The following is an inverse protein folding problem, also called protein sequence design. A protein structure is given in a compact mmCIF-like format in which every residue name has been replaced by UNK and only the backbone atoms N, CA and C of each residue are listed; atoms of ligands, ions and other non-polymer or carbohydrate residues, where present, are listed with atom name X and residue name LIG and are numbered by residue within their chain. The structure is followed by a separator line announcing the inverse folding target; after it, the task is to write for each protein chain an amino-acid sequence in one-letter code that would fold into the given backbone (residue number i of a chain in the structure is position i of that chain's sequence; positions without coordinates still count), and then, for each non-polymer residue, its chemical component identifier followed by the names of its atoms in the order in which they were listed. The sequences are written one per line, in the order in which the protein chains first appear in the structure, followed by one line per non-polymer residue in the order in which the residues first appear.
data_IF_925202523178
#
_entry.id   IF_925202523178
#
_cell.length_a   1.000
_cell.length_b   1.000
_cell.length_c   1.000
_cell.angle_alpha   90.00
_cell.angle_beta   90.00
_cell.angle_gamma   90.00
#
_symmetry.space_group_name_H-M   'P 1'
#
loop_
_entity.id
_entity.type
_entity.pdbx_description
1 polymer ?
#
# COMPACT_ATOMS: atom_id res chain seq x y z
N UNK A 1 -16.58 17.94 -16.41
CA UNK A 1 -15.88 16.71 -17.65
C UNK A 1 -16.05 15.79 -16.80
N UNK A 2 -16.79 14.66 -17.45
CA UNK A 2 -16.97 13.30 -16.96
C UNK A 2 -15.80 12.78 -16.96
N UNK A 3 -15.15 12.16 -15.58
CA UNK A 3 -13.46 11.60 -15.36
C UNK A 3 -14.20 9.81 -16.01
N UNK A 4 -12.95 9.10 -16.42
CA UNK A 4 -13.42 7.63 -16.75
C UNK A 4 -12.14 6.91 -16.05
N UNK A 5 -12.24 5.82 -15.49
CA UNK A 5 -11.10 4.62 -14.98
C UNK A 5 -10.61 4.06 -16.56
N UNK A 6 -9.62 3.26 -16.27
CA UNK A 6 -9.18 3.07 -17.72
C UNK A 6 -9.74 1.61 -18.15
N UNK A 7 -10.71 1.34 -17.32
CA UNK A 7 -11.90 0.14 -17.48
C UNK A 7 -12.86 0.67 -18.34
N UNK A 8 -13.36 2.10 -18.85
CA UNK A 8 -13.99 2.38 -19.13
C UNK A 8 -15.15 2.83 -18.06
N UNK A 9 -15.41 2.65 -16.92
CA UNK A 9 -16.68 2.87 -15.86
C UNK A 9 -16.55 4.41 -15.14
N UNK A 10 -17.90 5.13 -15.01
CA UNK A 10 -17.57 6.63 -14.70
C UNK A 10 -16.67 6.34 -13.69
N UNK A 11 -15.94 7.09 -13.09
CA UNK A 11 -15.16 8.26 -11.79
C UNK A 11 -16.48 9.08 -11.16
N UNK A 12 -17.49 8.16 -10.45
CA UNK A 12 -18.42 8.94 -9.81
C UNK A 12 -17.86 10.06 -8.78
N UNK A 13 -18.73 11.07 -8.77
CA UNK A 13 -18.29 12.32 -7.68
C UNK A 13 -17.87 11.70 -6.21
N UNK A 14 -17.39 11.72 -5.53
CA UNK A 14 -16.79 10.78 -4.64
C UNK A 14 -17.41 12.14 -3.78
N UNK A 15 -19.05 12.06 -2.97
CA UNK A 15 -19.83 12.63 -2.33
C UNK A 15 -18.98 12.71 -0.52
N UNK A 16 -18.32 14.13 -0.92
CA UNK A 16 -17.91 14.81 0.47
C UNK A 16 -17.96 14.12 1.81
N UNK A 17 -16.98 12.90 2.19
CA UNK A 17 -16.68 12.90 3.38
C UNK A 17 -15.16 12.21 3.29
N UNK A 18 -14.33 13.22 3.79
CA UNK A 18 -13.31 13.63 4.46
C UNK A 18 -11.91 13.16 3.68
N UNK A 19 -11.22 13.61 2.79
CA UNK A 19 -10.03 13.73 2.86
C UNK A 19 -9.10 14.34 1.57
N UNK A 20 -8.62 15.43 1.96
CA UNK A 20 -7.34 16.06 1.36
C UNK A 20 -7.68 15.42 -0.41
N UNK A 21 -8.15 16.24 -1.33
CA UNK A 21 -8.65 15.84 -2.56
C UNK A 21 -7.41 15.88 -3.38
N UNK A 22 -5.95 15.46 -3.15
CA UNK A 22 -4.75 15.42 -3.55
C UNK A 22 -3.90 14.06 -3.64
N UNK A 23 -4.28 13.40 -3.05
CA UNK A 23 -2.99 12.50 -2.82
C UNK A 23 -3.79 10.75 -3.20
N UNK A 24 -5.46 10.86 -3.31
CA UNK A 24 -6.20 9.35 -3.48
C UNK A 24 -7.33 10.29 -4.61
N UNK A 25 -6.89 11.16 -5.77
CA UNK A 25 -8.22 11.51 -6.19
C UNK A 25 -8.02 10.60 -7.51
N UNK A 26 -9.79 10.60 -7.67
CA UNK A 26 -9.88 9.29 -8.74
C UNK A 26 -9.25 8.97 -10.01
N UNK A 27 -8.16 8.49 -9.85
CA UNK A 27 -7.23 7.77 -10.72
C UNK A 27 -7.88 8.05 -11.93
N UNK A 28 -8.13 8.29 -12.93
CA UNK A 28 -8.73 7.66 -14.54
C UNK A 28 -7.78 7.29 -15.85
N UNK A 29 -6.79 7.31 -14.67
CA UNK A 29 -5.53 6.92 -15.51
C UNK A 29 -5.41 5.28 -15.00
N UNK A 30 -6.19 4.02 -14.10
CA UNK A 30 -5.97 3.17 -13.66
C UNK A 30 -7.87 2.14 -13.35
N UNK A 31 -8.07 0.68 -13.44
CA UNK A 31 -9.13 0.25 -13.03
C UNK A 31 -9.76 0.95 -11.94
N UNK A 32 -11.26 0.95 -12.29
CA UNK A 32 -11.70 0.90 -10.66
C UNK A 32 -11.94 -0.27 -9.34
N UNK A 33 -11.65 0.06 -8.58
CA UNK A 33 -11.62 -0.62 -7.80
C UNK A 33 -12.85 -2.45 -8.19
N UNK A 34 -13.65 -2.65 -8.30
CA UNK A 34 -13.91 -3.73 -8.78
C UNK A 34 -13.77 -4.32 -10.07
N UNK A 35 -13.00 -3.76 -11.08
CA UNK A 35 -12.50 -4.05 -11.75
C UNK A 35 -10.92 -4.78 -11.55
N UNK A 36 -10.25 -3.34 -10.55
CA UNK A 36 -9.04 -4.02 -9.80
C UNK A 36 -9.29 -5.54 -8.94
N UNK A 37 -10.33 -5.68 -8.17
CA UNK A 37 -10.84 -6.58 -7.66
C UNK A 37 -10.89 -7.87 -8.67
N UNK A 38 -11.37 -8.14 -9.90
CA UNK A 38 -11.42 -9.20 -10.37
C UNK A 38 -10.31 -9.49 -11.24
N UNK A 39 -9.58 -8.45 -11.30
CA UNK A 39 -8.14 -9.09 -12.24
C UNK A 39 -6.95 -9.56 -11.37
N UNK A 40 -7.41 -8.92 -9.99
CA UNK A 40 -6.49 -9.51 -9.19
C UNK A 40 -7.07 -11.05 -7.91
N UNK A 41 -7.62 -11.16 -8.39
CA UNK A 41 -8.33 -12.51 -8.05
C UNK A 41 -7.85 -14.27 -8.31
N UNK A 42 -6.84 -13.94 -9.18
CA UNK A 42 -5.70 -15.35 -9.49
C UNK A 42 -4.50 -14.92 -8.37
N UNK A 43 -5.08 -13.86 -7.71
CA UNK A 43 -3.24 -13.33 -6.73
C UNK A 43 -3.50 -13.83 -5.61
N UNK A 44 -2.77 -14.29 -4.48
CA UNK A 44 -3.12 -14.06 -3.27
C UNK A 44 -2.44 -12.72 -2.64
N UNK A 45 -3.06 -11.71 -3.21
CA UNK A 45 -2.13 -10.45 -2.82
C UNK A 45 -2.50 -10.16 -1.10
N UNK A 46 -1.42 -9.81 -1.04
CA UNK A 46 -1.43 -9.48 1.03
C UNK A 46 -0.30 -8.10 1.32
N UNK A 47 -1.18 -7.60 1.82
CA UNK A 47 -0.57 -6.17 2.37
C UNK A 47 -0.05 -6.01 3.77
N UNK A 48 1.12 -5.72 4.28
CA UNK A 48 1.53 -5.71 5.53
C UNK A 48 2.14 -4.50 5.97
N UNK A 49 1.86 -3.80 6.79
CA UNK A 49 1.94 -2.81 7.85
C UNK A 49 2.80 -3.35 8.81
N UNK A 50 4.60 -2.87 8.92
CA UNK A 50 5.24 -3.64 9.38
C UNK A 50 6.05 -1.86 9.90
N UNK A 51 6.74 -1.89 11.63
CA UNK A 51 7.71 -0.69 11.30
C UNK A 51 9.22 -1.32 11.76
N UNK A 52 10.41 -0.47 11.05
CA UNK A 52 11.24 -1.07 10.82
C UNK A 52 12.40 0.30 11.13
N UNK A 53 13.99 -0.37 11.61
CA UNK A 53 14.69 0.58 12.02
C UNK A 53 15.58 1.04 10.69
N UNK A 54 15.42 1.84 9.91
CA UNK A 54 16.34 2.15 9.02
C UNK A 54 17.70 2.14 9.03
N UNK A 55 17.76 2.86 10.13
CA UNK A 55 19.25 3.41 10.50
C UNK A 55 19.49 3.94 11.60
N UNK A 56 20.09 4.10 12.28
CA UNK A 56 20.62 4.47 14.16
C UNK A 56 19.97 5.86 13.85
N UNK A 57 19.08 6.19 15.07
CA UNK A 57 18.25 7.20 15.36
C UNK A 57 17.03 7.25 13.89
N UNK A 58 16.99 6.38 13.16
CA UNK A 58 16.07 6.74 12.36
C UNK A 58 14.62 5.25 11.88
N UNK A 59 13.31 5.39 11.95
CA UNK A 59 12.54 4.61 11.98
C UNK A 59 11.66 4.64 10.66
N UNK A 60 11.18 4.01 10.00
CA UNK A 60 10.40 3.30 9.11
C UNK A 60 9.03 2.65 9.39
N UNK A 61 7.38 3.40 9.12
CA UNK A 61 6.57 2.50 9.00
C UNK A 61 6.35 1.84 7.50
N UNK A 62 6.82 0.77 7.13
CA UNK A 62 6.74 0.27 5.74
C UNK A 62 5.21 -0.51 5.16
N UNK A 63 4.76 -0.16 4.10
CA UNK A 63 3.37 -0.74 3.85
C UNK A 63 4.57 -1.87 2.27
N UNK A 64 4.25 -3.08 2.76
CA UNK A 64 4.64 -3.82 1.80
C UNK A 64 3.41 -5.03 1.16
N UNK A 65 3.29 -4.78 -0.52
CA UNK A 65 2.83 -5.13 -0.91
C UNK A 65 2.87 -6.62 -1.59
N UNK A 66 2.83 -7.55 -1.18
CA UNK A 66 2.99 -9.14 -2.09
C UNK A 66 1.88 -10.00 -3.10
N UNK A 67 2.60 -10.42 -4.12
CA UNK A 67 1.72 -11.57 -5.06
C UNK A 67 0.51 -10.36 -5.70
N UNK A 68 1.15 -9.07 -6.41
CA UNK A 68 -0.12 -8.45 -6.72
C UNK A 68 0.43 -8.78 -8.59
N UNK A 69 -0.60 -9.09 -9.08
CA UNK A 69 -0.76 -8.94 -10.71
C UNK A 69 -0.48 -7.70 -11.65
N UNK A 70 -0.14 -7.69 -12.39
CA UNK A 70 0.18 -6.70 -13.36
C UNK A 70 -0.25 -5.29 -13.56
N UNK A 71 -1.65 -5.36 -13.42
CA UNK A 71 -2.31 -4.04 -13.46
C UNK A 71 -2.31 -3.37 -12.07
N UNK A 72 -2.44 -4.07 -10.88
CA UNK A 72 -2.54 -3.76 -9.47
C UNK A 72 -1.07 -3.28 -9.75
N UNK A 73 0.16 -4.17 -9.91
CA UNK A 73 1.52 -3.39 -9.52
C UNK A 73 1.44 -2.35 -10.30
N UNK A 74 1.59 -1.47 -11.65
CA UNK A 74 1.69 -0.42 -11.85
C UNK A 74 0.62 0.52 -11.38
N UNK A 75 -0.39 0.06 -10.96
CA UNK A 75 -1.30 1.15 -9.74
C UNK A 75 -0.19 1.48 -8.51
N UNK A 76 0.27 0.77 -8.08
CA UNK A 76 1.28 0.72 -6.81
C UNK A 76 2.77 1.21 -7.43
N UNK A 77 3.14 1.10 -8.35
CA UNK A 77 4.36 2.74 -8.93
C UNK A 77 4.04 3.58 -9.11
N UNK A 78 2.63 3.54 -9.46
CA UNK A 78 2.11 5.20 -9.94
C UNK A 78 1.80 5.75 -8.46
N UNK A 79 1.53 5.04 -7.28
CA UNK A 79 1.00 5.42 -5.54
C UNK A 79 2.95 5.69 -4.98
N UNK A 80 3.60 5.45 -5.90
CA UNK A 80 5.50 5.46 -5.70
C UNK A 80 5.64 4.44 -4.29
N UNK A 81 4.93 3.11 -4.77
CA UNK A 81 5.68 2.09 -4.21
C UNK A 81 6.64 1.89 -4.98
N UNK A 82 8.01 1.11 -4.45
CA UNK A 82 9.21 0.63 -5.30
C UNK A 82 9.37 -0.83 -5.35
N UNK A 83 10.03 -1.58 -5.91
CA UNK A 83 9.76 -3.26 -6.20
C UNK A 83 10.58 -3.43 -5.43
N UNK A 84 10.98 -4.41 -4.34
CA UNK A 84 12.18 -4.66 -3.10
C UNK A 84 12.26 -6.11 -3.21
N UNK A 85 13.04 -6.58 -2.57
CA UNK A 85 12.79 -7.46 -1.59
C UNK A 85 12.08 -7.27 -0.14
N UNK A 86 11.41 -8.88 0.09
CA UNK A 86 10.11 -8.54 1.46
C UNK A 86 11.25 -8.11 2.84
N UNK A 87 10.55 -7.75 3.94
CA UNK A 87 11.01 -7.62 4.88
C UNK A 87 11.30 -8.81 5.43
N UNK A 88 12.46 -9.03 6.16
CA UNK A 88 12.28 -10.59 7.84
C UNK A 88 12.18 -9.92 8.83
N UNK A 89 12.28 -9.03 9.34
CA UNK A 89 12.13 -8.20 10.27
C UNK A 89 12.47 -6.74 10.78
N UNK A 90 11.88 -6.51 12.00
CA UNK A 90 12.02 -5.06 12.03
C UNK A 90 13.46 -4.20 12.23
N UNK A 91 14.45 -5.21 12.45
CA UNK A 91 15.90 -5.02 11.78
C UNK A 91 16.49 -5.44 11.14
N UNK A 92 15.54 -6.17 10.05
CA UNK A 92 16.25 -6.88 8.38
C UNK A 92 15.30 -6.08 7.59
N UNK A 93 15.68 -5.04 7.26
CA UNK A 93 14.90 -4.33 6.43
C UNK A 93 14.76 -5.00 4.86
N UNK A 94 14.04 -5.10 3.61
CA UNK A 94 13.63 -5.37 2.85
C UNK A 94 15.19 -4.94 1.53
N UNK A 95 16.03 -5.65 0.86
CA UNK A 95 16.85 -5.05 -0.13
C UNK A 95 16.67 -4.81 -1.02
N UNK A 96 17.65 -5.52 -2.45
CA UNK A 96 17.50 -5.26 -3.57
C UNK A 96 17.07 -6.26 -3.88
N UNK A 97 16.14 -6.13 -5.57
CA UNK A 97 15.00 -7.36 -5.88
C UNK A 97 15.71 -8.74 -6.10
N UNK A 98 14.97 -9.72 -4.93
CA UNK A 98 15.50 -10.64 -4.33
C UNK A 98 14.78 -12.11 -5.29
N UNK A 99 14.21 -12.87 -3.99
CA UNK A 99 13.46 -14.30 -4.04
C UNK A 99 12.22 -14.57 -3.86
N UNK A 100 11.39 -13.03 -3.20
CA UNK A 100 10.27 -13.00 -2.46
C UNK A 100 10.63 -11.52 -2.85
N UNK A 101 9.66 -10.62 -3.53
CA UNK A 101 9.77 -9.57 -4.24
C UNK A 101 8.42 -9.11 -3.59
N UNK A 102 8.09 -7.77 -3.07
CA UNK A 102 7.29 -6.85 -2.82
C UNK A 102 7.11 -5.56 -3.69
N UNK A 103 6.10 -4.89 -3.44
CA UNK A 103 5.71 -3.40 -3.90
C UNK A 103 5.82 -2.71 -2.45
N UNK A 104 6.66 -2.08 -2.16
CA UNK A 104 7.28 -1.44 -0.94
C UNK A 104 7.28 0.24 -0.42
N UNK A 105 6.80 0.81 -0.06
CA UNK A 105 6.73 2.17 0.47
C UNK A 105 6.78 2.41 1.47
N UNK A 106 7.22 3.55 2.14
CA UNK A 106 8.26 3.67 3.37
C UNK A 106 7.89 5.46 3.76
N UNK A 107 7.52 5.34 5.26
CA UNK A 107 7.43 7.00 5.87
C UNK A 107 8.23 6.60 6.94
N UNK A 108 9.54 7.45 7.11
CA UNK A 108 10.78 7.80 7.56
C UNK A 108 10.02 8.79 8.95
N UNK A 109 10.71 8.71 9.91
CA UNK A 109 11.36 9.19 11.05
C UNK A 109 11.89 9.27 12.13
N UNK A 110 12.02 10.26 13.04
CA UNK A 110 13.05 10.47 13.50
C UNK A 110 12.89 9.82 14.64
N UNK A 111 13.43 8.45 15.45
CA UNK A 111 12.86 7.75 16.91
C UNK A 111 13.05 8.81 17.65
N UNK A 112 13.20 10.45 18.02
CA UNK A 112 13.02 10.97 19.19
C UNK A 112 11.94 12.24 18.79
N UNK A 113 11.21 11.73 17.71
CA UNK A 113 9.71 12.51 17.55
C UNK A 113 8.77 12.45 18.14
N UNK A 114 8.22 13.26 18.08
CA UNK A 114 7.16 13.39 19.42
C UNK A 114 6.15 12.83 19.40
N UNK A 115 5.86 11.84 20.52
CA UNK A 115 4.72 10.73 20.33
C UNK A 115 3.62 11.05 19.25
N UNK A 116 3.53 12.18 19.53
CA UNK A 116 1.65 12.63 18.87
C UNK A 116 1.64 12.51 17.30
N UNK A 117 2.90 12.71 16.84
CA UNK A 117 2.96 12.49 15.48
C UNK A 117 3.09 11.18 14.90
N UNK A 118 3.99 10.18 15.79
CA UNK A 118 3.81 8.66 15.39
C UNK A 118 2.66 8.41 15.49
N UNK A 119 1.58 8.63 16.29
CA UNK A 119 0.22 8.24 16.13
C UNK A 119 -0.21 8.53 15.16
N UNK A 120 -0.31 10.05 14.51
CA UNK A 120 -0.66 10.72 13.34
C UNK A 120 -0.33 9.79 12.18
N UNK A 121 0.97 9.74 12.46
CA UNK A 121 1.43 8.74 10.83
C UNK A 121 0.60 7.37 10.61
N UNK A 122 0.42 6.73 12.08
CA UNK A 122 -0.13 5.07 12.31
C UNK A 122 -1.26 5.66 11.68
N UNK A 123 -2.17 6.46 11.82
CA UNK A 123 -3.69 6.65 12.08
C UNK A 123 -3.95 7.04 10.02
N UNK A 124 -2.55 7.58 9.47
CA UNK A 124 -2.34 7.84 7.80
C UNK A 124 -2.26 6.02 6.92
N UNK A 125 -1.03 5.63 7.43
CA UNK A 125 -0.93 4.52 7.20
C UNK A 125 -1.81 3.42 7.23
N UNK A 126 -2.44 3.74 8.21
CA UNK A 126 -3.95 2.38 8.47
C UNK A 126 -4.85 2.84 7.09
N UNK A 127 -4.92 4.43 6.81
CA UNK A 127 -5.85 4.64 6.29
C UNK A 127 -5.31 4.21 5.01
N UNK A 128 -4.74 4.64 4.48
CA UNK A 128 -3.31 3.95 3.27
C UNK A 128 -3.85 2.76 2.63
N UNK A 129 -3.30 1.73 3.56
CA UNK A 129 -3.52 0.69 3.92
C UNK A 129 -4.85 0.04 3.61
N UNK A 130 -6.11 0.13 4.17
CA UNK A 130 -7.34 0.31 3.87
C UNK A 130 -7.94 0.67 2.19
N UNK A 131 -7.69 1.89 1.58
CA UNK A 131 -7.73 2.41 0.67
C UNK A 131 -7.08 1.54 -0.39
N UNK A 132 -6.19 1.04 0.11
CA UNK A 132 -5.72 -0.29 -0.91
C UNK A 132 -6.37 -1.48 -0.83
N UNK A 133 -6.60 -1.88 0.01
CA UNK A 133 -7.52 -3.36 0.28
C UNK A 133 -8.92 -2.98 -0.14
N UNK A 134 -9.34 -1.99 -0.67
CA UNK A 134 -10.63 -1.85 -1.34
C UNK A 134 -10.61 -2.52 -2.91
N UNK A 135 -9.23 -2.78 -3.23
CA UNK A 135 -8.79 -2.95 -4.86
C UNK A 135 -8.50 -4.31 -4.61
N UNK A 136 -8.63 -5.36 -3.48
CA UNK A 136 -8.46 -6.53 -3.87
C UNK A 136 -9.39 -7.36 -2.98
N UNK A 137 -9.22 -8.62 -3.76
CA UNK A 137 -10.46 -9.78 -3.70
C UNK A 137 -11.10 -9.72 -2.12
N UNK A 138 -10.16 -9.69 -1.51
CA UNK A 138 -9.85 -9.91 0.19
C UNK A 138 -10.57 -8.97 1.27
N UNK A 139 -10.42 -7.58 0.50
CA UNK A 139 -10.94 -6.27 1.61
C UNK A 139 -9.90 -5.84 1.85
N UNK A 140 -10.43 -5.41 3.22
CA UNK A 140 -9.19 -5.29 4.67
C UNK A 140 -8.54 -6.72 5.21
N UNK A 141 -9.61 -8.03 4.92
CA UNK A 141 -8.92 -9.08 5.25
C UNK A 141 -7.79 -9.60 5.15
N UNK A 142 -7.45 -8.79 3.18
CA UNK A 142 -5.80 -8.78 3.18
C UNK A 142 -4.47 -8.15 3.74
N UNK A 143 -4.83 -7.16 4.69
CA UNK A 143 -4.32 -6.24 5.11
C UNK A 143 -3.92 -6.80 6.94
N UNK A 144 -2.75 -6.85 7.36
CA UNK A 144 -2.09 -7.86 8.51
C UNK A 144 -1.36 -6.31 8.79
N UNK A 145 -1.36 -5.80 10.24
CA UNK A 145 -0.58 -4.99 10.76
C UNK A 145 0.34 -5.45 11.61
N UNK A 146 1.45 -5.20 12.14
CA UNK A 146 2.72 -5.55 12.69
C UNK A 146 3.08 -6.60 12.40
N UNK A 147 3.16 -7.15 11.01
CA UNK A 147 3.29 -8.45 10.43
C UNK A 147 4.33 -8.49 8.77
N UNK A 148 5.13 -9.35 9.08
CA UNK A 148 5.84 -9.44 7.39
C UNK A 148 5.70 -10.18 6.77
N UNK A 149 5.71 -9.94 5.16
CA UNK A 149 5.43 -10.80 4.45
C UNK A 149 5.91 -12.41 4.93
N UNK A 150 5.13 -13.40 4.81
CA UNK A 150 5.15 -14.59 4.81
C UNK A 150 6.86 -15.27 3.97
N UNK A 151 7.42 -16.10 4.05
CA UNK A 151 8.68 -16.05 3.05
C UNK A 151 8.58 -17.79 2.35
N UNK A 152 7.46 -18.53 2.93
CA UNK A 152 6.40 -19.11 2.39
C UNK A 152 4.98 -19.69 2.09
N UNK A 153 4.77 -19.35 0.61
CA UNK A 153 2.91 -19.17 0.88
C UNK A 153 2.61 -21.07 1.32
#
# INVERSE_FOLDING_TARGET
MDSYHSCGHQVLPIADLYADESEYAPRSGFFCSHCMQSVQAPFNTRIYVNLQQVAPGMAAFVLEVSDSGPEFADFLAALGFAFRQASLSELEPGGEVGLQPVWRKEFWFDVNIQPAHVVALMDRIREEALLLADYLPNGAAAVSFAAFPDPNP
#
